data_IF_004988438615
#
_entry.id   IF_004988438615
#
_cell.length_a   1.000
_cell.length_b   1.000
_cell.length_c   1.000
_cell.angle_alpha   90.00
_cell.angle_beta   90.00
_cell.angle_gamma   90.00
#
_symmetry.space_group_name_H-M   'P 1'
#
loop_
_entity.id
_entity.type
_entity.pdbx_description
1 polymer ?
#
# COMPACT_ATOMS: atom_id res chain seq x y z
N UNK A 1 -5.89 -2.23 -10.39
CA UNK A 1 -4.21 -3.17 -9.77
C UNK A 1 -5.37 -4.45 -8.95
N UNK A 2 -4.88 -5.27 -9.20
CA UNK A 2 -4.99 -7.23 -8.44
C UNK A 2 -4.94 -6.83 -7.72
N UNK A 3 -4.16 -6.38 -6.59
CA UNK A 3 -3.52 -6.25 -5.20
C UNK A 3 -4.18 -5.36 -4.56
N UNK A 4 -5.42 -6.13 -3.47
CA UNK A 4 -6.05 -5.03 -2.36
C UNK A 4 -5.41 -5.08 -0.99
N UNK A 5 -4.90 -4.13 -0.04
CA UNK A 5 -4.44 -3.79 0.91
C UNK A 5 -6.15 -3.49 1.78
N UNK A 6 -5.79 -4.29 2.62
CA UNK A 6 -6.95 -4.70 4.21
C UNK A 6 -6.35 -3.83 5.32
N UNK A 7 -5.83 -2.67 5.16
CA UNK A 7 -5.50 -2.18 6.59
C UNK A 7 -6.14 -1.63 6.85
N UNK A 8 -7.20 -1.06 6.53
CA UNK A 8 -8.60 -0.51 7.22
C UNK A 8 -9.05 -1.64 8.19
N UNK A 9 -9.41 -2.47 7.68
CA UNK A 9 -10.21 -3.66 8.72
C UNK A 9 -9.06 -4.24 9.81
N UNK A 10 -7.36 -3.84 9.51
CA UNK A 10 -7.00 -4.65 10.90
C UNK A 10 -6.65 -3.36 11.70
N UNK A 11 -6.64 -2.46 11.38
CA UNK A 11 -6.82 -0.96 12.09
C UNK A 11 -8.37 -1.14 12.92
N UNK A 12 -9.10 -0.94 12.28
CA UNK A 12 -10.62 -1.48 12.98
C UNK A 12 -10.04 -2.57 13.96
N UNK A 13 -9.74 -3.49 13.41
CA UNK A 13 -10.13 -4.72 14.46
C UNK A 13 -9.05 -4.47 16.00
N UNK A 14 -8.03 -3.53 15.60
CA UNK A 14 -7.30 -3.48 16.67
C UNK A 14 -7.81 -2.21 17.53
N UNK A 15 -8.66 -1.41 16.84
CA UNK A 15 -8.98 -0.68 17.56
C UNK A 15 -7.98 0.72 17.55
N UNK A 16 -6.98 0.75 16.55
CA UNK A 16 -6.08 1.22 16.47
C UNK A 16 -6.49 2.67 15.39
N UNK A 17 -5.45 3.62 15.25
CA UNK A 17 -5.72 4.67 14.42
C UNK A 17 -4.68 5.02 13.37
N UNK A 18 -4.62 5.40 12.10
CA UNK A 18 -3.48 5.42 11.57
C UNK A 18 -2.56 6.30 11.50
N UNK A 19 -2.91 7.26 12.44
CA UNK A 19 -1.55 8.19 13.44
C UNK A 19 -0.95 7.12 14.38
N UNK A 20 -1.16 6.36 14.82
CA UNK A 20 -1.08 5.57 15.99
C UNK A 20 -0.01 4.36 15.33
N UNK A 21 -0.74 3.84 13.83
CA UNK A 21 0.57 3.14 13.38
C UNK A 21 1.75 3.63 12.76
N UNK A 22 1.31 5.10 11.87
CA UNK A 22 2.64 5.53 11.29
C UNK A 22 3.57 6.19 12.62
N UNK A 23 3.06 6.37 14.03
CA UNK A 23 4.07 6.67 15.17
C UNK A 23 5.05 5.08 15.12
N UNK A 24 4.26 4.21 15.58
CA UNK A 24 5.16 2.67 15.44
C UNK A 24 5.48 2.19 14.53
N UNK A 25 5.40 2.55 12.87
CA UNK A 25 6.53 1.97 12.37
C UNK A 25 7.46 3.19 11.61
N UNK A 26 7.78 4.19 12.29
CA UNK A 26 8.22 5.09 12.27
C UNK A 26 7.93 5.54 10.24
N UNK A 27 6.66 5.71 10.00
CA UNK A 27 6.42 6.26 8.60
C UNK A 27 5.30 7.64 9.25
N UNK A 28 5.43 8.45 8.01
CA UNK A 28 4.96 9.28 7.98
C UNK A 28 3.37 8.88 7.68
N UNK A 29 2.14 9.83 8.22
CA UNK A 29 0.82 9.54 7.53
C UNK A 29 0.54 9.07 6.08
N UNK A 30 0.80 10.00 5.40
CA UNK A 30 0.80 10.44 3.83
C UNK A 30 1.56 8.86 3.04
N UNK A 31 2.47 8.51 3.08
CA UNK A 31 2.25 6.76 2.96
C UNK A 31 1.92 5.81 3.46
N UNK A 32 1.38 5.76 4.60
CA UNK A 32 0.09 4.86 5.15
C UNK A 32 -1.10 4.81 4.65
N UNK A 33 -1.63 6.49 4.53
CA UNK A 33 -2.66 6.51 3.75
C UNK A 33 -2.82 6.17 2.72
N UNK A 34 -1.46 6.24 1.65
CA UNK A 34 -1.78 5.87 -0.06
C UNK A 34 -2.07 4.04 0.55
N UNK A 35 -1.24 3.41 1.27
CA UNK A 35 -1.58 2.17 1.62
C UNK A 35 -3.23 1.92 1.86
N UNK A 36 -3.88 2.60 3.01
CA UNK A 36 -5.06 1.99 3.26
C UNK A 36 -5.78 2.40 2.03
N UNK A 37 -5.71 3.57 1.62
CA UNK A 37 -6.56 3.87 0.45
C UNK A 37 -6.24 3.10 -0.66
N UNK A 38 -5.46 1.66 -1.43
CA UNK A 38 -5.37 0.85 -2.58
C UNK A 38 -4.78 1.77 -3.27
N UNK A 39 -4.12 3.10 -3.14
CA UNK A 39 -3.20 3.86 -4.33
C UNK A 39 -1.88 3.77 -4.88
N UNK A 40 -1.35 2.71 -3.87
CA UNK A 40 -0.03 1.86 -3.69
C UNK A 40 -0.05 1.06 -4.74
N UNK A 41 1.59 1.44 -5.31
CA UNK A 41 2.05 1.28 -6.52
C UNK A 41 3.09 -0.42 -6.04
N UNK A 42 3.43 0.16 -5.20
CA UNK A 42 4.56 -1.05 -4.45
C UNK A 42 5.00 -0.49 -3.15
N UNK A 43 5.22 -1.57 -2.23
CA UNK A 43 5.68 -1.63 -0.74
C UNK A 43 6.50 -2.32 -0.79
N UNK A 44 7.91 -1.61 -0.16
CA UNK A 44 8.95 -2.41 0.34
C UNK A 44 8.88 -3.02 1.33
N UNK A 45 9.70 -4.83 1.42
CA UNK A 45 9.26 -5.72 2.54
C UNK A 45 9.40 -5.50 3.66
N UNK A 46 10.30 -4.20 4.17
CA UNK A 46 11.08 -3.93 5.60
C UNK A 46 9.02 -2.95 5.97
N UNK A 47 8.85 -2.37 5.00
CA UNK A 47 7.31 -1.46 5.23
C UNK A 47 6.46 -2.55 5.87
N UNK A 48 6.40 -3.43 4.92
CA UNK A 48 5.58 -5.08 5.30
C UNK A 48 5.75 -5.53 6.82
N UNK A 49 7.19 -5.71 6.57
CA UNK A 49 7.57 -6.55 7.58
C UNK A 49 7.21 -5.23 9.23
N UNK A 50 7.76 -4.09 9.21
CA UNK A 50 7.13 -3.17 10.45
C UNK A 50 5.45 -3.29 10.55
N UNK A 51 4.83 -3.20 9.73
CA UNK A 51 3.27 -3.07 9.57
C UNK A 51 2.75 -4.37 10.27
N UNK A 52 3.56 -5.49 9.79
CA UNK A 52 2.79 -6.68 9.87
C UNK A 52 3.31 -7.28 11.98
N UNK A 53 4.03 -6.54 12.21
CA UNK A 53 5.12 -6.65 13.75
C UNK A 53 3.87 -5.84 14.37
N UNK A 54 3.80 -4.35 14.25
CA UNK A 54 3.03 -3.38 14.93
C UNK A 54 1.31 -3.80 15.07
N UNK A 55 1.25 -4.25 14.06
CA UNK A 55 -0.65 -5.10 13.98
C UNK A 55 -0.65 -6.29 14.56
N UNK A 56 0.62 -7.14 14.82
CA UNK A 56 0.72 -8.63 15.10
C UNK A 56 -0.14 -9.38 13.89
N UNK A 57 0.45 -8.79 12.79
CA UNK A 57 -0.30 -10.39 11.71
C UNK A 57 0.41 -10.56 10.82
N UNK A 58 -0.36 -11.19 9.99
CA UNK A 58 1.02 -11.89 8.74
C UNK A 58 0.61 -11.12 7.42
N UNK A 59 1.41 -11.39 6.04
CA UNK A 59 1.01 -10.77 5.20
C UNK A 59 0.00 -10.87 4.50
N UNK A 60 -0.48 -12.44 4.50
CA UNK A 60 -1.87 -12.87 3.88
C UNK A 60 -3.17 -12.46 4.59
N UNK A 61 -2.85 -11.33 5.60
CA UNK A 61 -4.34 -11.05 6.49
C UNK A 61 -4.06 -9.62 6.27
N UNK A 62 -3.18 -8.73 5.24
CA UNK A 62 -2.92 -7.30 4.81
C UNK A 62 -3.31 -7.51 3.60
N UNK A 63 -2.92 -8.44 2.60
CA UNK A 63 -2.16 -8.02 1.48
C UNK A 63 -3.39 -9.32 0.63
N UNK A 64 -4.41 -9.33 -0.08
CA UNK A 64 -5.12 -9.80 -0.61
C UNK A 64 -5.10 -9.65 -2.48
N UNK A 65 -5.42 -10.77 -3.40
CA UNK A 65 -5.11 -10.68 -4.57
C UNK A 65 -6.70 -10.86 -4.61
N UNK A 66 -7.27 -9.65 -5.58
CA UNK A 66 -8.65 -10.01 -6.03
C UNK A 66 -8.35 -9.40 -7.96
N UNK A 67 -8.50 -10.47 -8.77
CA UNK A 67 -8.31 -10.47 -10.40
C UNK A 67 -9.17 -9.76 -10.73
N UNK A 68 -10.62 -9.72 -10.01
CA UNK A 68 -11.80 -8.77 -10.51
C UNK A 68 -11.26 -7.49 -10.42
N UNK A 69 -10.19 -6.93 -9.75
CA UNK A 69 -10.01 -5.01 -9.37
C UNK A 69 -8.86 -5.29 -10.34
N UNK A 70 -8.24 -5.82 -11.53
CA UNK A 70 -7.00 -6.01 -11.97
C UNK A 70 -7.67 -5.00 -13.39
N UNK A 71 -7.40 -4.23 -13.54
CA UNK A 71 -7.15 -2.87 -14.14
C UNK A 71 -5.83 -3.00 -14.82
N UNK A 72 -5.89 -3.47 -16.70
CA UNK A 72 -4.57 -3.43 -16.94
C UNK A 72 -4.41 -1.91 -17.00
N UNK A 73 -3.00 -1.64 -16.23
CA UNK A 73 -2.94 -0.23 -16.69
C UNK A 73 -2.27 0.01 -18.02
N UNK A 74 -2.69 0.12 -18.89
CA UNK A 74 -1.87 0.93 -20.39
C UNK A 74 -0.83 1.43 -20.40
N UNK A 75 0.45 0.84 -20.82
CA UNK A 75 1.46 1.61 -20.52
C UNK A 75 1.36 3.11 -21.06
N UNK A 76 2.07 4.30 -20.34
CA UNK A 76 2.03 6.00 -20.71
C UNK A 76 2.71 5.77 -21.76
N UNK A 77 1.94 6.16 -23.01
CA UNK A 77 3.04 6.18 -24.55
C UNK A 77 4.02 7.16 -24.35
N UNK A 78 4.95 6.22 -24.71
CA UNK A 78 6.19 6.87 -25.40
C UNK A 78 6.14 8.31 -25.46
N UNK A 79 7.16 9.02 -24.49
CA UNK A 79 6.94 10.19 -24.65
C UNK A 79 9.07 10.49 -25.26
N UNK A 80 7.96 10.79 -26.80
CA UNK A 80 9.32 11.28 -27.52
C UNK A 80 10.22 12.08 -27.31
N UNK A 81 11.89 11.65 -26.99
CA UNK A 81 12.89 12.78 -27.31
C UNK A 81 12.40 13.85 -28.62
N UNK A 82 12.61 15.23 -28.47
CA UNK A 82 12.16 15.66 -29.21
C UNK A 82 13.60 16.49 -29.42
N UNK A 83 14.23 15.78 -30.27
CA UNK A 83 16.13 16.62 -30.21
C UNK A 83 16.12 17.95 -30.59
N UNK A 84 16.54 19.07 -29.78
CA UNK A 84 17.09 19.84 -30.20
C UNK A 84 17.92 20.67 -30.75
N UNK A 85 17.94 20.63 -31.75
CA UNK A 85 18.93 21.46 -32.97
C UNK A 85 19.57 22.54 -32.09
#
# INVERSE_FOLDING_TARGET
MAIAVKLDNLLHDRRMTLTELADRVGMTLANLSILKTGKARAIRFSTLDAICEALSCQPGDLLRFEPEHAEREQPATASKRSASR
#
